data_IF_673212902275
#
_entry.id   IF_673212902275
#
_cell.length_a   1.000
_cell.length_b   1.000
_cell.length_c   1.000
_cell.angle_alpha   90.00
_cell.angle_beta   90.00
_cell.angle_gamma   90.00
#
_symmetry.space_group_name_H-M   'P 1'
#
loop_
_entity.id
_entity.type
_entity.pdbx_description
1 polymer ?
#
# COMPACT_ATOMS: atom_id res chain seq x y z
N UNK A 1 19.90 7.70 -74.11
CA UNK A 1 18.47 6.89 -73.98
C UNK A 1 19.00 6.28 -72.80
N UNK A 2 18.65 6.89 -71.76
CA UNK A 2 18.02 5.68 -70.56
C UNK A 2 18.14 6.67 -69.08
N UNK A 3 16.66 6.45 -68.64
CA UNK A 3 16.34 7.36 -67.60
C UNK A 3 16.69 6.63 -66.34
N UNK A 4 17.80 7.09 -65.78
CA UNK A 4 17.62 6.51 -64.69
C UNK A 4 16.90 6.63 -63.56
N UNK A 5 15.73 6.40 -63.12
CA UNK A 5 14.75 6.68 -62.23
C UNK A 5 15.54 6.26 -60.81
N UNK A 6 15.43 7.31 -59.71
CA UNK A 6 16.71 6.96 -58.51
C UNK A 6 15.49 5.76 -58.05
N UNK A 7 16.18 4.13 -57.82
CA UNK A 7 15.46 3.50 -56.38
C UNK A 7 15.25 3.72 -54.95
N UNK A 8 15.90 5.10 -54.85
CA UNK A 8 16.10 5.86 -53.39
C UNK A 8 14.16 6.21 -53.05
N UNK A 9 13.58 6.45 -53.77
CA UNK A 9 12.04 6.54 -53.04
C UNK A 9 11.41 5.16 -52.70
N UNK A 10 11.81 4.31 -52.96
CA UNK A 10 11.10 2.46 -52.56
C UNK A 10 11.67 1.97 -51.25
N UNK A 11 12.70 2.83 -50.84
CA UNK A 11 13.02 2.31 -49.53
C UNK A 11 12.39 3.25 -48.11
N UNK A 12 12.12 4.14 -48.60
CA UNK A 12 11.32 5.50 -47.72
C UNK A 12 9.89 4.54 -47.25
N UNK A 13 8.86 3.98 -47.86
CA UNK A 13 7.64 2.91 -47.66
C UNK A 13 7.27 2.21 -46.95
N UNK A 14 9.11 1.67 -46.75
CA UNK A 14 8.98 0.51 -45.59
C UNK A 14 9.12 0.82 -43.74
N UNK A 15 9.38 1.74 -43.69
CA UNK A 15 10.06 2.25 -42.26
C UNK A 15 9.19 3.27 -41.86
N UNK A 16 7.88 2.78 -42.38
CA UNK A 16 6.49 2.72 -41.51
C UNK A 16 5.95 1.27 -40.76
N UNK A 17 6.46 0.61 -40.09
CA UNK A 17 6.44 0.13 -38.64
C UNK A 17 6.25 0.84 -37.45
N UNK A 18 4.68 1.00 -37.44
CA UNK A 18 4.62 1.42 -36.27
C UNK A 18 5.29 0.60 -35.28
N UNK A 19 6.47 1.29 -34.96
CA UNK A 19 6.66 1.20 -33.21
C UNK A 19 5.36 0.90 -32.26
N UNK A 20 4.59 -0.30 -31.99
CA UNK A 20 3.83 -0.47 -31.46
C UNK A 20 4.98 -0.30 -29.83
N UNK A 21 4.92 0.89 -28.99
CA UNK A 21 4.98 0.84 -28.11
C UNK A 21 5.51 -0.13 -27.42
N UNK A 22 6.58 -1.23 -27.16
CA UNK A 22 6.44 -2.14 -26.07
C UNK A 22 5.32 -1.25 -25.10
N UNK A 23 4.30 -1.70 -24.69
CA UNK A 23 3.58 -2.02 -23.36
C UNK A 23 5.17 -1.97 -22.79
N UNK A 24 5.42 -1.64 -22.05
CA UNK A 24 5.81 -2.37 -20.81
C UNK A 24 4.61 -2.68 -20.27
N UNK A 25 5.03 -3.90 -20.22
CA UNK A 25 4.25 -5.18 -19.56
C UNK A 25 4.67 -4.44 -17.83
N UNK A 26 4.13 -4.06 -17.50
CA UNK A 26 3.90 -3.67 -15.75
C UNK A 26 3.65 -4.35 -15.39
N UNK A 27 3.99 -5.90 -16.09
CA UNK A 27 4.01 -7.35 -15.30
C UNK A 27 5.34 -7.14 -14.22
N UNK A 28 5.23 -6.33 -13.05
CA UNK A 28 6.03 -6.55 -11.85
C UNK A 28 6.39 -8.05 -11.92
N UNK A 29 7.18 -8.27 -12.38
CA UNK A 29 7.95 -10.04 -11.91
C UNK A 29 7.05 -10.74 -10.85
N UNK A 30 6.39 -11.59 -10.55
CA UNK A 30 5.60 -11.96 -9.94
C UNK A 30 5.93 -12.26 -8.39
N UNK A 31 7.57 -12.11 -8.34
CA UNK A 31 7.81 -12.78 -7.25
C UNK A 31 8.97 -11.33 -5.89
N UNK A 32 8.78 -10.23 -6.55
CA UNK A 32 9.52 -8.82 -5.67
C UNK A 32 8.65 -8.21 -5.35
N UNK A 33 8.06 -8.02 -4.22
CA UNK A 33 6.60 -6.94 -3.65
C UNK A 33 7.84 -5.98 -3.61
N UNK A 34 8.27 -4.98 -3.37
CA UNK A 34 8.69 -3.66 -2.78
C UNK A 34 7.27 -2.60 -2.42
N UNK A 35 7.39 -2.01 -1.41
CA UNK A 35 7.05 -1.06 -1.05
C UNK A 35 6.98 -0.03 -1.84
N UNK A 36 8.01 0.43 -2.25
CA UNK A 36 8.56 1.45 -3.38
C UNK A 36 8.08 1.35 -4.45
N UNK A 37 7.74 0.20 -4.97
CA UNK A 37 7.05 -0.47 -6.20
C UNK A 37 5.71 -0.90 -6.21
N UNK A 38 5.30 -0.92 -4.84
CA UNK A 38 3.72 -0.42 -4.48
C UNK A 38 2.93 0.89 -5.10
N UNK A 39 4.22 2.09 -3.92
CA UNK A 39 3.71 3.20 -4.30
C UNK A 39 3.14 3.58 -5.78
N UNK A 40 4.69 3.28 -6.26
CA UNK A 40 4.05 3.20 -7.87
C UNK A 40 3.28 3.01 -8.69
N UNK A 41 2.46 1.65 -8.10
CA UNK A 41 1.31 1.16 -8.84
C UNK A 41 0.39 1.86 -8.22
N UNK A 42 0.18 2.10 -7.11
CA UNK A 42 -0.56 2.95 -6.41
C UNK A 42 -0.92 4.30 -7.10
N UNK A 43 0.21 5.16 -7.44
CA UNK A 43 0.31 6.50 -8.03
C UNK A 43 -0.32 6.03 -9.40
N UNK A 44 0.19 4.98 -10.10
CA UNK A 44 -0.62 4.66 -11.41
C UNK A 44 -2.00 4.78 -10.99
N UNK A 45 -2.96 3.98 -10.43
CA UNK A 45 -3.75 3.95 -10.35
C UNK A 45 -4.91 5.01 -10.15
N UNK A 46 -3.86 5.85 -8.83
CA UNK A 46 -5.04 6.51 -8.56
C UNK A 46 -4.39 7.78 -9.70
N UNK A 47 -3.88 7.88 -10.14
CA UNK A 47 -3.81 9.16 -11.93
C UNK A 47 -4.89 8.37 -12.88
N UNK A 48 -4.86 7.06 -13.07
CA UNK A 48 -5.70 6.46 -14.41
C UNK A 48 -7.12 6.56 -13.77
N UNK A 49 -7.29 6.57 -12.18
CA UNK A 49 -8.70 6.94 -11.88
C UNK A 49 -9.50 8.38 -11.62
N UNK A 50 -8.46 8.97 -11.87
CA UNK A 50 -9.01 10.50 -11.48
C UNK A 50 -8.82 11.25 -13.19
N UNK A 51 -9.16 10.07 -14.15
CA UNK A 51 -9.58 10.48 -15.09
C UNK A 51 -11.21 9.97 -15.49
N UNK A 52 -11.80 9.83 -14.72
CA UNK A 52 -13.74 9.29 -15.19
C UNK A 52 -14.22 8.69 -14.24
N UNK A 53 -13.77 9.33 -12.72
CA UNK A 53 -15.46 9.25 -11.69
C UNK A 53 -15.33 10.94 -11.29
N UNK A 54 -16.18 11.72 -11.47
CA UNK A 54 -16.35 12.95 -10.65
C UNK A 54 -17.15 12.80 -9.62
N UNK A 55 -16.76 11.59 -8.39
CA UNK A 55 -16.36 11.20 -6.96
C UNK A 55 -15.17 11.81 -6.46
N UNK A 56 -15.27 12.97 -6.14
CA UNK A 56 -14.29 13.19 -5.41
C UNK A 56 -13.05 12.41 -4.24
N UNK A 57 -12.74 11.86 -5.28
CA UNK A 57 -11.76 11.04 -4.17
C UNK A 57 -11.46 11.67 -2.76
N UNK A 58 -11.62 10.89 -1.57
CA UNK A 58 -12.07 11.70 -0.20
C UNK A 58 -10.73 12.00 0.04
N UNK A 59 -10.54 13.20 0.57
CA UNK A 59 -9.62 14.17 0.46
C UNK A 59 -8.63 13.37 1.57
N UNK A 60 -7.84 13.19 0.96
CA UNK A 60 -6.34 12.69 1.80
C UNK A 60 -6.06 13.99 2.43
N UNK A 61 -6.36 14.25 3.52
CA UNK A 61 -5.75 15.28 4.41
C UNK A 61 -4.13 15.15 4.51
N UNK A 62 -3.30 15.33 3.47
CA UNK A 62 -2.08 15.16 3.83
C UNK A 62 -1.71 16.25 4.61
N UNK A 63 -1.66 16.45 5.70
CA UNK A 63 -1.59 17.19 7.41
C UNK A 63 0.41 17.11 7.30
N UNK A 64 0.80 18.01 7.09
CA UNK A 64 1.75 18.20 6.49
C UNK A 64 2.77 17.62 8.20
N UNK A 65 1.93 17.14 9.16
CA UNK A 65 2.48 17.10 10.96
C UNK A 65 2.08 16.11 11.17
N UNK A 66 1.30 14.94 10.44
CA UNK A 66 1.11 13.67 10.68
C UNK A 66 2.47 12.83 9.93
N UNK A 67 2.85 12.51 10.93
CA UNK A 67 4.18 11.75 10.80
C UNK A 67 4.05 10.31 10.18
N UNK A 68 3.53 10.14 8.91
CA UNK A 68 3.23 8.49 8.28
C UNK A 68 4.07 7.97 8.49
N UNK A 69 5.33 7.46 9.11
CA UNK A 69 5.99 6.79 9.35
C UNK A 69 5.38 6.22 10.56
N UNK A 70 4.77 6.26 11.32
CA UNK A 70 3.90 6.51 12.77
C UNK A 70 2.70 5.57 12.93
N UNK A 71 2.18 6.16 11.57
CA UNK A 71 0.74 5.01 11.40
C UNK A 71 0.61 4.07 11.43
N UNK A 72 -0.52 3.65 12.22
CA UNK A 72 -0.98 2.30 12.52
C UNK A 72 -2.52 2.58 12.22
N UNK A 73 -3.27 0.85 11.45
CA UNK A 73 -4.49 0.92 11.62
C UNK A 73 -4.75 0.15 12.57
N UNK A 74 -6.30 -0.53 12.24
CA UNK A 74 -7.00 -1.45 13.39
C UNK A 74 -6.07 -2.49 13.45
N UNK A 75 -5.60 -2.82 12.80
CA UNK A 75 -4.51 -4.11 13.22
C UNK A 75 -3.56 -3.65 12.43
N UNK A 76 -2.12 -3.90 13.38
CA UNK A 76 -0.76 -3.46 12.95
C UNK A 76 -0.01 -4.71 13.23
N UNK A 77 0.61 -4.95 11.57
CA UNK A 77 1.54 -5.99 11.27
C UNK A 77 3.06 -5.31 11.55
N UNK A 78 3.62 -5.98 12.14
CA UNK A 78 5.36 -5.74 11.85
C UNK A 78 5.91 -6.88 11.74
N UNK A 79 6.29 -6.85 10.26
CA UNK A 79 6.90 -7.81 9.23
C UNK A 79 8.21 -7.77 9.24
N UNK A 80 8.93 -8.87 9.99
CA UNK A 80 10.38 -9.14 10.06
C UNK A 80 11.00 -9.66 9.13
N UNK A 81 10.34 -10.95 8.54
CA UNK A 81 10.93 -11.50 7.45
C UNK A 81 9.59 -13.03 7.37
N UNK A 82 9.89 -13.75 6.55
CA UNK A 82 8.72 -14.60 6.03
C UNK A 82 8.71 -15.68 7.10
N UNK A 83 9.28 -15.81 7.93
CA UNK A 83 8.42 -16.90 8.68
C UNK A 83 8.12 -15.90 10.52
N UNK A 84 9.08 -14.71 10.51
CA UNK A 84 8.58 -13.95 12.31
C UNK A 84 7.84 -12.47 11.57
N UNK A 85 6.60 -12.58 12.59
CA UNK A 85 6.22 -11.27 12.44
C UNK A 85 5.86 -10.80 14.04
N UNK A 86 5.35 -9.57 14.33
CA UNK A 86 4.09 -9.48 15.31
C UNK A 86 2.93 -8.44 15.09
N UNK A 87 2.19 -8.62 15.81
CA UNK A 87 1.09 -7.75 15.62
C UNK A 87 0.20 -7.17 17.16
N UNK A 88 -0.91 -6.33 16.39
CA UNK A 88 -1.43 -5.76 17.65
C UNK A 88 -2.63 -5.18 17.08
N UNK A 89 -3.53 -5.18 17.63
CA UNK A 89 -5.03 -4.80 17.54
C UNK A 89 -4.87 -3.75 18.83
N UNK A 90 -5.86 -2.57 17.71
CA UNK A 90 -6.03 -1.02 18.06
C UNK A 90 -7.38 -0.73 18.58
N UNK A 91 -8.20 -0.72 17.62
CA UNK A 91 -9.52 -1.14 17.32
C UNK A 91 -10.42 -1.57 16.44
N UNK A 92 -10.99 -2.15 16.69
CA UNK A 92 -12.06 -3.11 15.79
C UNK A 92 -13.16 -2.44 15.36
N UNK A 93 -13.45 -1.05 15.72
CA UNK A 93 -14.16 -0.14 15.73
C UNK A 93 -14.36 1.00 14.79
N UNK A 94 -15.09 1.27 13.60
CA UNK A 94 -14.96 2.35 13.00
C UNK A 94 -15.05 3.80 13.49
N UNK A 95 -13.66 4.76 13.13
CA UNK A 95 -13.30 5.48 13.60
C UNK A 95 -14.50 7.02 12.94
N UNK A 96 -15.18 7.15 13.69
CA UNK A 96 -16.19 8.30 13.29
C UNK A 96 -15.69 9.95 13.07
N UNK A 97 -15.01 10.04 12.11
CA UNK A 97 -14.57 11.34 12.25
C UNK A 97 -15.42 12.42 11.75
N UNK A 98 -15.80 12.79 12.64
CA UNK A 98 -16.74 14.01 12.56
C UNK A 98 -16.89 15.26 13.43
N UNK A 99 -16.22 15.89 12.63
CA UNK A 99 -15.99 17.76 13.11
C UNK A 99 -15.28 18.27 12.16
N UNK A 100 -15.35 19.90 12.61
CA UNK A 100 -14.12 20.86 12.23
C UNK A 100 -13.07 20.42 12.36
N UNK A 101 -12.21 19.66 12.72
CA UNK A 101 -10.80 19.45 13.41
C UNK A 101 -9.80 21.01 13.31
N UNK A 102 -9.64 21.95 14.11
CA UNK A 102 -8.89 22.61 13.70
C UNK A 102 -7.37 22.26 13.96
N UNK A 103 -6.81 23.48 13.06
CA UNK A 103 -5.01 23.14 12.65
C UNK A 103 -4.39 22.41 13.58
N UNK A 104 -3.83 21.17 12.87
CA UNK A 104 -2.99 20.22 13.71
C UNK A 104 -1.91 20.97 14.42
N UNK A 105 -1.56 20.82 15.73
CA UNK A 105 -0.77 21.32 16.80
C UNK A 105 0.42 20.44 16.26
N UNK A 106 2.02 20.74 16.52
CA UNK A 106 3.25 20.13 17.13
C UNK A 106 3.08 19.29 18.20
N UNK A 107 2.69 19.36 19.33
CA UNK A 107 1.76 18.86 20.09
C UNK A 107 0.85 17.17 19.80
N UNK A 108 0.18 17.63 18.80
CA UNK A 108 -0.57 16.50 18.52
C UNK A 108 -0.02 15.58 17.22
N UNK A 109 1.10 15.91 17.07
CA UNK A 109 2.21 15.05 15.95
C UNK A 109 3.38 14.20 17.29
N UNK A 110 3.24 14.96 18.55
CA UNK A 110 4.43 14.37 19.54
C UNK A 110 3.41 12.97 20.15
N UNK A 111 2.01 13.36 20.71
CA UNK A 111 0.89 12.59 21.28
C UNK A 111 0.37 11.03 20.16
N UNK A 112 0.01 11.53 19.12
CA UNK A 112 0.29 10.59 17.99
C UNK A 112 2.03 9.52 18.02
N UNK A 113 2.87 10.33 17.74
CA UNK A 113 4.24 8.82 17.98
C UNK A 113 4.48 7.96 19.50
N UNK A 114 3.44 9.07 20.48
CA UNK A 114 3.74 8.48 21.79
C UNK A 114 2.68 7.41 22.02
N UNK A 115 1.41 7.61 21.67
CA UNK A 115 0.28 6.56 21.28
C UNK A 115 0.89 5.64 20.57
N UNK A 116 1.34 5.56 19.30
CA UNK A 116 2.23 4.95 18.51
C UNK A 116 2.94 3.76 18.89
N UNK A 117 4.07 4.42 19.78
CA UNK A 117 4.85 3.52 20.29
C UNK A 117 4.38 2.81 21.63
N UNK A 118 3.43 3.12 22.33
CA UNK A 118 2.37 2.17 23.38
C UNK A 118 1.71 1.23 22.64
N UNK A 119 1.28 1.66 21.47
CA UNK A 119 0.77 0.34 21.05
C UNK A 119 1.82 -0.50 20.18
N UNK A 120 2.40 0.11 19.46
CA UNK A 120 3.69 -0.80 19.23
C UNK A 120 4.07 -2.09 20.38
N UNK A 121 4.42 -1.47 21.87
CA UNK A 121 4.70 -1.90 23.20
C UNK A 121 4.02 -3.35 23.40
N UNK A 122 2.52 -3.26 22.94
CA UNK A 122 1.15 -3.83 23.20
C UNK A 122 1.40 -5.18 22.04
N UNK A 123 2.57 -5.31 21.32
CA UNK A 123 2.60 -5.93 20.21
C UNK A 123 2.65 -7.27 20.64
N UNK A 124 2.21 -8.60 20.05
CA UNK A 124 2.97 -9.94 20.18
C UNK A 124 3.37 -10.82 19.04
N UNK A 125 4.70 -11.56 19.48
CA UNK A 125 4.75 -12.47 18.49
C UNK A 125 3.97 -13.53 17.58
N UNK A 126 4.07 -13.58 16.46
CA UNK A 126 3.33 -14.63 15.40
C UNK A 126 4.55 -15.41 14.40
N UNK A 127 3.75 -16.44 13.78
CA UNK A 127 4.60 -16.60 12.67
C UNK A 127 3.88 -15.70 11.46
N UNK A 128 4.54 -15.55 10.57
CA UNK A 128 4.14 -14.49 9.64
C UNK A 128 3.17 -15.29 8.57
N UNK A 129 3.03 -16.69 8.32
CA UNK A 129 1.98 -17.59 8.04
C UNK A 129 0.54 -17.64 8.97
N UNK A 130 0.48 -17.12 10.06
CA UNK A 130 -0.44 -16.33 10.36
C UNK A 130 -1.23 -15.60 10.19
N UNK A 131 -0.42 -14.17 9.68
CA UNK A 131 -1.42 -13.62 9.15
C UNK A 131 -2.74 -13.40 8.77
N UNK A 132 -2.80 -14.69 7.70
CA UNK A 132 -4.18 -14.54 7.25
C UNK A 132 -5.50 -15.21 7.85
N UNK A 133 -5.37 -15.98 8.81
CA UNK A 133 -5.66 -16.57 10.10
C UNK A 133 -6.30 -15.24 11.14
N UNK A 134 -5.57 -14.41 11.11
CA UNK A 134 -5.73 -13.59 12.09
C UNK A 134 -6.69 -12.32 11.03
N UNK A 135 -6.77 -12.01 10.38
CA UNK A 135 -6.90 -11.79 9.30
C UNK A 135 -8.43 -12.10 9.21
N UNK A 136 -8.79 -13.50 8.90
CA UNK A 136 -9.98 -14.19 8.65
C UNK A 136 -10.93 -13.83 9.83
N UNK A 137 -10.40 -14.52 11.06
CA UNK A 137 -10.85 -13.89 12.26
C UNK A 137 -11.53 -12.72 12.53
N UNK A 138 -11.39 -11.69 12.12
CA UNK A 138 -11.67 -10.22 12.62
C UNK A 138 -12.44 -9.99 11.26
N UNK A 139 -12.12 -10.93 10.38
CA UNK A 139 -12.77 -10.06 8.79
C UNK A 139 -14.38 -9.13 8.34
N UNK A 140 -14.82 -9.49 9.71
CA UNK A 140 -16.52 -8.69 9.43
C UNK A 140 -16.08 -7.94 10.12
N UNK A 141 -15.56 -7.37 11.12
CA UNK A 141 -15.45 -6.69 11.67
C UNK A 141 -13.94 -5.29 10.95
N UNK A 142 -13.14 -5.81 10.38
CA UNK A 142 -12.43 -4.94 8.93
C UNK A 142 -13.55 -4.50 7.75
N UNK A 143 -14.15 -5.29 7.12
CA UNK A 143 -15.51 -4.98 5.84
C UNK A 143 -16.15 -3.82 6.70
N UNK A 144 -16.71 -4.32 7.72
CA UNK A 144 -17.35 -2.98 8.27
C UNK A 144 -18.94 -2.70 7.68
N UNK A 145 -19.26 -3.95 7.19
CA UNK A 145 -20.60 -4.03 6.12
C UNK A 145 -21.84 -3.65 6.79
N UNK A 146 -21.39 -3.03 8.46
CA UNK A 146 -22.82 -2.53 8.41
C UNK A 146 -22.65 -1.09 8.90
N UNK A 147 -21.42 -0.20 8.60
CA UNK A 147 -21.23 1.61 9.03
C UNK A 147 -20.71 1.80 7.71
N UNK A 148 -20.49 0.71 6.40
CA UNK A 148 -19.76 0.98 5.52
C UNK A 148 -18.69 1.61 5.48
N UNK A 149 -17.50 1.98 6.07
CA UNK A 149 -16.33 2.28 6.97
C UNK A 149 -15.32 1.49 6.90
N UNK A 150 -14.40 0.87 5.83
CA UNK A 150 -14.08 -0.65 6.38
C UNK A 150 -12.55 -0.23 7.04
N UNK A 151 -11.90 -1.20 7.61
CA UNK A 151 -10.59 -0.39 8.99
C UNK A 151 -9.50 -0.59 8.19
N UNK A 152 -9.09 0.10 8.23
CA UNK A 152 -7.32 0.12 7.48
C UNK A 152 -6.59 -0.93 8.51
N UNK A 153 -6.13 -1.50 7.26
CA UNK A 153 -4.98 -2.76 8.17
C UNK A 153 -3.16 -2.11 8.10
N UNK A 154 -2.75 -1.95 8.75
CA UNK A 154 -1.23 -2.03 8.72
C UNK A 154 -0.58 -2.38 8.55
N UNK A 155 0.72 -2.64 7.73
CA UNK A 155 1.93 -3.53 7.25
C UNK A 155 3.00 -2.55 7.31
N UNK A 156 3.60 -2.49 8.82
CA UNK A 156 5.59 -2.40 8.73
C UNK A 156 6.23 -3.23 8.60
N UNK A 157 6.86 -2.95 7.36
CA UNK A 157 8.00 -3.67 7.11
C UNK A 157 9.38 -3.36 7.52
N UNK A 158 9.90 -4.79 7.77
CA UNK A 158 11.66 -4.26 8.36
C UNK A 158 12.24 -4.27 7.21
N UNK A 159 12.31 -4.51 5.97
CA UNK A 159 12.93 -4.16 4.92
C UNK A 159 12.08 -4.31 3.69
N UNK A 160 12.46 -3.59 2.92
CA UNK A 160 11.62 -3.15 1.46
C UNK A 160 11.23 -4.32 0.60
N UNK A 161 12.18 -5.11 0.64
CA UNK A 161 12.25 -6.88 -0.15
C UNK A 161 11.95 -7.87 0.85
N UNK A 162 10.39 -7.65 1.17
CA UNK A 162 10.40 -9.17 1.80
C UNK A 162 10.21 -9.78 0.46
N UNK A 163 11.01 -10.75 0.56
CA UNK A 163 11.63 -11.43 -1.00
C UNK A 163 10.34 -12.32 -0.66
N UNK A 164 9.74 -12.71 -1.44
CA UNK A 164 8.84 -13.79 -2.60
C UNK A 164 7.47 -13.30 -2.56
N UNK A 165 6.75 -14.44 -2.28
CA UNK A 165 5.20 -14.24 -2.77
C UNK A 165 4.24 -13.85 -1.62
N UNK A 166 5.22 -13.87 -0.23
CA UNK A 166 4.58 -13.67 1.27
C UNK A 166 3.64 -12.22 0.90
N UNK A 167 3.97 -11.11 1.31
CA UNK A 167 2.93 -9.84 0.66
C UNK A 167 1.88 -10.01 0.09
N UNK A 168 2.67 -10.36 -1.23
CA UNK A 168 1.58 -10.48 -2.01
C UNK A 168 -0.21 -11.78 -2.19
N UNK A 169 0.63 -12.71 -1.10
CA UNK A 169 -0.15 -13.85 -0.90
C UNK A 169 -1.11 -12.84 0.39
N UNK A 170 -0.90 -12.17 1.19
CA UNK A 170 -1.51 -11.81 2.39
C UNK A 170 -2.35 -10.79 1.50
N UNK A 171 -2.00 -9.77 0.42
CA UNK A 171 -2.54 -8.54 -0.37
C UNK A 171 -4.12 -9.40 -1.24
N UNK A 172 -3.83 -10.18 -1.45
CA UNK A 172 -4.35 -10.81 -2.54
C UNK A 172 -5.46 -11.84 -1.73
N UNK A 173 -5.33 -12.28 -0.40
CA UNK A 173 -5.86 -13.01 0.44
C UNK A 173 -6.93 -11.86 0.67
N UNK A 174 -6.45 -10.97 1.14
CA UNK A 174 -7.36 -9.39 1.70
C UNK A 174 -8.21 -8.77 0.68
N UNK A 175 -8.05 -8.56 -0.91
CA UNK A 175 -8.62 -8.45 -1.31
C UNK A 175 -10.02 -9.09 -2.05
N UNK A 176 -8.96 -10.39 -2.26
CA UNK A 176 -10.06 -11.54 -2.07
C UNK A 176 -11.48 -11.32 -1.11
N UNK A 177 -11.33 -11.02 0.00
CA UNK A 177 -11.97 -10.92 1.23
C UNK A 177 -12.52 -9.80 1.36
N UNK A 178 -12.91 -8.88 0.48
CA UNK A 178 -13.12 -7.58 0.55
C UNK A 178 -12.51 -6.27 1.43
N UNK A 179 -11.35 -6.77 2.24
CA UNK A 179 -10.62 -6.38 2.89
C UNK A 179 -9.74 -5.33 2.23
N UNK A 180 -10.02 -4.14 1.40
CA UNK A 180 -9.86 -3.32 0.50
C UNK A 180 -8.71 -2.39 1.37
N UNK A 181 -8.73 -1.80 2.38
CA UNK A 181 -7.84 -0.83 3.22
C UNK A 181 -6.98 -1.11 4.00
N UNK A 182 -6.16 -0.73 3.07
CA UNK A 182 -4.70 -1.41 3.74
C UNK A 182 -3.04 -0.40 3.48
N UNK A 183 -2.40 -0.01 4.66
CA UNK A 183 -1.58 0.66 4.75
C UNK A 183 0.17 0.35 4.46
N UNK A 184 1.37 0.12 3.96
CA UNK A 184 2.00 -0.67 3.82
C UNK A 184 3.53 0.40 3.62
N UNK A 185 4.16 0.06 4.82
CA UNK A 185 5.11 1.44 5.55
C UNK A 185 6.64 0.45 5.23
N UNK A 186 7.81 1.19 5.88
CA UNK A 186 9.12 0.61 6.50
C UNK A 186 8.55 0.84 8.04
N UNK A 187 9.25 -0.13 8.57
CA UNK A 187 8.99 -0.07 10.41
C UNK A 187 9.96 1.24 10.41
N UNK A 188 9.22 1.88 10.99
CA UNK A 188 10.22 3.18 11.89
C UNK A 188 10.71 2.62 13.11
N UNK A 189 12.06 3.99 13.70
CA UNK A 189 12.92 3.59 14.63
C UNK A 189 12.48 3.02 15.99
N UNK A 190 11.45 2.72 16.56
CA UNK A 190 10.70 2.37 17.52
C UNK A 190 10.70 1.21 17.50
N UNK A 191 9.79 0.78 16.14
CA UNK A 191 9.42 -0.36 16.04
C UNK A 191 10.58 -1.16 15.89
N UNK A 192 11.55 -1.01 14.80
CA UNK A 192 12.53 -1.84 14.51
C UNK A 192 13.42 -2.02 16.24
N UNK A 193 13.35 -1.29 17.48
CA UNK A 193 14.02 -1.51 18.59
C UNK A 193 13.10 -2.88 19.39
N UNK A 194 11.92 -2.67 19.07
CA UNK A 194 10.83 -3.81 19.14
C UNK A 194 10.66 -5.39 18.96
N UNK A 195 10.66 -4.84 17.56
CA UNK A 195 10.81 -6.08 16.79
C UNK A 195 11.98 -6.69 16.54
N UNK A 196 12.55 -7.62 17.62
CA UNK A 196 13.80 -8.36 16.89
C UNK A 196 13.50 -9.26 16.92
#
# INVERSE_FOLDING_TARGET
>A
MKLVIPIFFILLLFNCSKTKKKEDQLFVVKNNFSVSGFYKKLDSLNEAHSKNDSLEAPITTNDKRLNKNYVHGAIHFLILDKDNSYYVIDNLKPFLLCGNTGEFLKQDSIDFIEKSNLLTDRSQPIRTSEITKILKQHQNAIVNTENTNPLNISFALKNDTLKGSTMYRIISFMENNGMKSYTIRRMNAYELKKAK
#
